data_IF_822758620237
#
_entry.id   IF_822758620237
#
_cell.length_a   1.000
_cell.length_b   1.000
_cell.length_c   1.000
_cell.angle_alpha   90.00
_cell.angle_beta   90.00
_cell.angle_gamma   90.00
#
_symmetry.space_group_name_H-M   'P 1'
#
loop_
_entity.id
_entity.type
_entity.pdbx_description
1 polymer ?
#
# COMPACT_ATOMS: atom_id res chain seq x y z
N UNK A 1 3.96 -7.57 -21.02
CA UNK A 1 3.75 -6.98 -20.00
C UNK A 1 4.28 -5.28 -20.54
N UNK A 2 3.50 -4.45 -19.75
CA UNK A 2 3.54 -2.64 -19.35
C UNK A 2 4.14 -2.37 -18.46
N UNK A 3 5.04 -1.76 -18.43
CA UNK A 3 5.80 -1.05 -17.18
C UNK A 3 5.10 0.39 -17.10
N UNK A 4 4.01 0.72 -16.01
CA UNK A 4 3.58 2.48 -16.38
C UNK A 4 4.11 3.32 -15.01
N UNK A 5 5.16 4.24 -15.32
CA UNK A 5 5.60 4.93 -14.22
C UNK A 5 4.80 6.25 -14.17
N UNK A 6 4.15 6.26 -13.03
CA UNK A 6 3.25 7.55 -12.69
C UNK A 6 3.93 8.66 -11.65
N UNK A 7 3.17 10.06 -12.34
CA UNK A 7 3.94 11.13 -10.94
C UNK A 7 2.76 11.50 -10.71
N UNK A 8 3.08 10.46 -8.93
CA UNK A 8 1.55 10.64 -8.15
C UNK A 8 2.28 12.08 -7.50
N UNK A 9 2.82 12.74 -7.76
CA UNK A 9 3.61 14.14 -6.38
C UNK A 9 2.26 15.11 -7.14
N UNK A 10 1.45 14.74 -8.23
CA UNK A 10 0.72 15.99 -8.82
C UNK A 10 -0.64 15.57 -7.85
N UNK A 11 -0.53 14.38 -7.41
CA UNK A 11 -1.83 13.36 -6.77
C UNK A 11 -2.14 14.15 -5.37
N UNK A 12 -1.26 14.37 -4.78
CA UNK A 12 -0.36 14.31 -3.33
C UNK A 12 -1.31 15.44 -2.73
N UNK A 13 -2.10 14.89 -1.33
CA UNK A 13 -3.14 16.00 -0.85
C UNK A 13 -2.12 17.82 -0.66
N UNK A 14 -1.05 17.24 -0.58
CA UNK A 14 0.22 18.59 -0.18
C UNK A 14 0.49 18.94 -1.21
N UNK A 15 0.39 18.49 -2.33
CA UNK A 15 0.69 19.59 -4.11
C UNK A 15 -0.14 20.93 -4.40
N UNK A 16 0.80 21.68 -4.41
CA UNK A 16 0.13 22.89 -4.91
C UNK A 16 0.92 23.43 -6.05
N UNK A 17 0.46 24.25 -7.14
CA UNK A 17 1.06 24.77 -8.38
C UNK A 17 1.62 25.93 -7.51
N UNK A 18 2.57 26.07 -8.25
CA UNK A 18 3.60 26.74 -8.53
C UNK A 18 2.89 27.99 -9.15
N UNK A 19 2.55 27.97 -9.78
CA UNK A 19 1.89 28.94 -11.42
C UNK A 19 0.13 28.42 -11.01
N UNK A 20 -0.33 29.69 -10.65
CA UNK A 20 -1.94 29.54 -10.73
C UNK A 20 -2.78 29.32 -12.03
N UNK A 21 -1.97 29.54 -12.89
CA UNK A 21 -2.82 29.31 -14.30
C UNK A 21 -2.64 28.27 -14.96
N UNK A 22 -1.48 26.79 -14.23
CA UNK A 22 -1.06 25.91 -15.33
C UNK A 22 -2.35 24.64 -15.18
N UNK A 23 -3.23 25.01 -15.75
CA UNK A 23 -4.17 23.48 -15.63
C UNK A 23 -4.54 22.55 -14.94
N UNK A 24 -4.30 21.42 -14.65
CA UNK A 24 -4.48 19.99 -14.19
C UNK A 24 -3.31 18.77 -14.66
N UNK A 25 -2.45 19.35 -14.19
CA UNK A 25 -1.31 18.00 -14.68
C UNK A 25 -1.70 16.40 -13.92
N UNK A 26 -2.28 16.51 -12.90
CA UNK A 26 -2.97 15.13 -12.36
C UNK A 26 -3.87 14.55 -12.95
N UNK A 27 -5.18 15.46 -13.01
CA UNK A 27 -5.98 14.87 -14.19
C UNK A 27 -5.68 14.69 -15.69
N UNK A 28 -4.54 15.39 -16.55
CA UNK A 28 -4.31 14.81 -17.60
C UNK A 28 -3.48 13.23 -17.10
N UNK A 29 -2.54 13.30 -16.56
CA UNK A 29 -1.96 11.67 -16.25
C UNK A 29 -3.21 10.89 -15.58
N UNK A 30 -4.29 11.13 -14.81
CA UNK A 30 -5.48 10.08 -14.60
C UNK A 30 -5.84 9.84 -16.05
N UNK A 31 -6.35 10.89 -16.85
CA UNK A 31 -7.08 10.70 -18.43
C UNK A 31 -5.86 9.74 -18.76
N UNK A 32 -5.11 10.12 -19.09
CA UNK A 32 -3.33 9.23 -19.58
C UNK A 32 -3.47 7.92 -19.67
N UNK A 33 -3.43 7.23 -18.25
CA UNK A 33 -3.21 5.93 -17.28
C UNK A 33 -4.47 5.24 -17.72
N UNK A 34 -6.13 6.09 -18.02
CA UNK A 34 -6.94 5.11 -18.56
C UNK A 34 -6.94 4.89 -19.84
N UNK A 35 -6.15 5.61 -20.58
CA UNK A 35 -5.91 5.81 -22.17
C UNK A 35 -5.55 4.18 -22.17
N UNK A 36 -3.84 4.41 -21.22
CA UNK A 36 -3.32 3.32 -21.53
C UNK A 36 -3.53 1.97 -20.73
N UNK A 37 -3.87 2.21 -19.66
CA UNK A 37 -5.28 0.73 -19.20
C UNK A 37 -5.60 -0.12 -20.20
N UNK A 38 -6.46 0.91 -20.72
CA UNK A 38 -7.80 0.67 -21.66
C UNK A 38 -6.65 -0.12 -23.52
N UNK A 39 -5.92 0.53 -23.58
CA UNK A 39 -4.69 -0.64 -24.96
C UNK A 39 -4.58 -1.63 -24.47
N UNK A 40 -3.75 -1.34 -22.99
CA UNK A 40 -3.35 -2.83 -22.56
C UNK A 40 -4.38 -3.80 -22.30
N UNK A 41 -5.39 -3.78 -21.99
CA UNK A 41 -6.59 -4.52 -21.86
C UNK A 41 -6.48 -5.26 -23.49
N UNK A 42 -6.87 -4.32 -24.26
CA UNK A 42 -7.41 -4.97 -25.91
C UNK A 42 -6.32 -5.34 -26.79
N UNK A 43 -4.98 -4.93 -26.26
CA UNK A 43 -3.34 -5.82 -26.39
C UNK A 43 -3.11 -7.01 -25.71
N UNK A 44 -4.29 -7.43 -24.85
CA UNK A 44 -3.78 -8.35 -23.83
C UNK A 44 -2.54 -8.42 -23.18
N UNK A 45 -2.51 -7.50 -22.74
CA UNK A 45 -1.68 -7.34 -22.11
C UNK A 45 -1.33 -7.27 -20.54
N UNK A 46 -0.46 -7.38 -19.46
CA UNK A 46 -0.69 -7.19 -17.74
C UNK A 46 0.21 -5.87 -17.63
N UNK A 47 -0.34 -5.67 -16.94
CA UNK A 47 0.61 -4.34 -16.39
C UNK A 47 0.87 -4.30 -15.01
N UNK A 48 2.40 -3.45 -15.06
CA UNK A 48 2.88 -2.99 -13.85
C UNK A 48 2.70 -1.40 -13.60
N UNK A 49 2.54 -1.17 -12.21
CA UNK A 49 2.63 0.20 -12.33
C UNK A 49 3.89 0.54 -10.91
N UNK A 50 4.35 1.79 -11.42
CA UNK A 50 5.26 2.47 -10.51
C UNK A 50 5.18 3.92 -9.85
N UNK A 51 5.15 4.05 -9.23
CA UNK A 51 4.41 5.57 -8.44
C UNK A 51 5.76 5.63 -7.02
N UNK A 52 5.61 7.00 -6.96
CA UNK A 52 6.64 7.05 -5.58
C UNK A 52 5.64 7.30 -4.84
N UNK A 53 4.56 8.13 -4.63
CA UNK A 53 2.82 8.07 -3.20
C UNK A 53 2.42 7.01 -3.59
N UNK A 54 2.47 6.30 -2.70
CA UNK A 54 0.78 5.31 -2.79
C UNK A 54 -0.54 5.35 -2.57
N UNK A 55 -1.63 4.81 -3.67
CA UNK A 55 -2.83 5.35 -2.89
C UNK A 55 -3.47 4.76 -1.41
N UNK A 56 -4.02 5.61 -1.20
CA UNK A 56 -4.66 5.63 0.36
C UNK A 56 -4.51 5.96 1.31
N UNK A 57 -4.35 5.65 2.73
CA UNK A 57 -4.45 6.59 4.00
C UNK A 57 -2.48 6.47 4.66
N UNK A 58 -2.16 7.64 5.09
CA UNK A 58 -0.94 7.73 5.99
C UNK A 58 -1.29 7.20 6.89
N UNK A 59 -0.63 6.12 7.65
CA UNK A 59 -1.08 5.24 8.69
C UNK A 59 -0.34 6.24 9.75
N UNK A 60 1.00 6.50 9.38
CA UNK A 60 1.93 7.23 10.55
C UNK A 60 1.61 8.98 10.95
N UNK A 61 0.75 9.49 9.78
CA UNK A 61 0.10 11.08 10.23
C UNK A 61 -1.19 10.22 11.25
N UNK A 62 -1.94 9.27 10.04
CA UNK A 62 -3.38 9.16 10.98
C UNK A 62 -3.65 8.82 12.69
N UNK A 63 -2.62 7.77 12.81
CA UNK A 63 -2.56 7.50 14.49
C UNK A 63 -1.60 8.38 15.09
N UNK A 64 -1.32 9.51 14.82
CA UNK A 64 -1.01 10.83 15.37
C UNK A 64 -2.75 11.97 15.66
N UNK A 65 -3.58 11.76 15.08
CA UNK A 65 -4.73 12.45 15.09
C UNK A 65 -6.11 11.58 15.55
N UNK A 66 -6.94 12.37 15.44
CA UNK A 66 -8.19 10.98 16.02
C UNK A 66 -8.30 10.44 14.84
N UNK A 67 -9.32 9.04 14.75
CA UNK A 67 -9.47 8.08 13.89
C UNK A 67 -10.51 8.48 12.97
N UNK A 68 -11.33 9.83 13.68
CA UNK A 68 -12.38 10.40 12.75
C UNK A 68 -11.92 11.12 11.02
N UNK A 69 -10.68 11.49 11.58
CA UNK A 69 -10.03 12.29 10.62
C UNK A 69 -8.65 11.95 10.16
N UNK A 70 -8.63 10.73 9.28
CA UNK A 70 -7.68 10.43 8.78
C UNK A 70 -6.76 10.94 7.89
N UNK A 71 -5.70 11.00 7.54
CA UNK A 71 -4.83 11.90 6.23
C UNK A 71 -4.50 10.70 5.57
N UNK A 72 -5.11 11.21 4.22
CA UNK A 72 -4.70 10.69 3.22
C UNK A 72 -3.65 11.10 2.34
N UNK A 73 -3.02 10.15 1.39
CA UNK A 73 -1.81 10.61 0.99
C UNK A 73 -2.16 11.48 -0.91
N UNK A 74 -3.22 11.25 -0.88
CA UNK A 74 -3.51 12.25 -2.25
C UNK A 74 -5.14 12.80 -1.87
N UNK A 75 -5.27 13.88 -2.86
CA UNK A 75 -6.35 14.54 -2.74
C UNK A 75 -7.75 13.94 -3.31
N UNK A 76 -9.27 14.23 -2.72
CA UNK A 76 -9.96 12.97 -2.72
C UNK A 76 -10.74 12.05 -4.26
N UNK A 77 -10.12 13.19 -5.06
CA UNK A 77 -10.71 13.33 -6.67
C UNK A 77 -9.93 12.39 -7.15
N UNK A 78 -8.62 12.37 -7.44
CA UNK A 78 -7.60 11.23 -8.01
C UNK A 78 -7.59 9.86 -7.31
N UNK A 79 -8.08 10.36 -5.65
CA UNK A 79 -7.47 8.83 -5.41
C UNK A 79 -9.08 8.43 -5.32
N UNK A 80 -10.52 8.53 -5.76
CA UNK A 80 -11.52 8.81 -6.10
C UNK A 80 -11.16 7.56 -7.91
N UNK A 81 -10.95 8.75 -8.89
CA UNK A 81 -10.89 8.26 -9.80
C UNK A 81 -9.54 7.03 -10.08
N UNK A 82 -8.42 7.19 -9.43
CA UNK A 82 -7.11 6.02 -9.95
C UNK A 82 -8.03 4.77 -9.08
N UNK A 83 -8.82 4.82 -7.86
CA UNK A 83 -9.47 3.40 -7.51
C UNK A 83 -11.05 2.74 -8.24
N UNK A 84 -11.38 3.79 -9.47
CA UNK A 84 -12.49 3.63 -10.32
C UNK A 84 -11.53 2.75 -11.21
N UNK A 85 -10.40 3.30 -12.05
CA UNK A 85 -9.41 2.97 -13.22
C UNK A 85 -8.86 1.38 -12.45
N UNK A 86 -8.47 1.24 -11.08
CA UNK A 86 -7.80 -0.01 -10.70
C UNK A 86 -8.96 -1.47 -10.18
N UNK A 87 -10.40 -0.45 -10.20
CA UNK A 87 -11.57 -1.80 -9.87
C UNK A 87 -11.92 -2.45 -11.45
N UNK A 88 -11.88 -0.94 -12.52
CA UNK A 88 -11.92 -1.37 -13.48
C UNK A 88 -11.12 -2.19 -14.58
N UNK A 89 -9.99 -2.03 -14.40
CA UNK A 89 -8.77 -2.94 -14.62
C UNK A 89 -8.12 -3.61 -14.14
N UNK A 90 -8.58 -4.06 -12.93
CA UNK A 90 -8.24 -5.41 -12.03
C UNK A 90 -7.87 -6.56 -12.79
N UNK A 91 -8.23 -7.06 -13.65
CA UNK A 91 -8.25 -8.14 -14.81
C UNK A 91 -6.47 -8.15 -15.74
N UNK A 92 -6.02 -6.87 -15.58
CA UNK A 92 -4.97 -6.10 -16.29
C UNK A 92 -3.78 -5.52 -15.10
N UNK A 93 -4.05 -5.00 -14.35
CA UNK A 93 -3.05 -4.32 -13.23
C UNK A 93 -3.00 -5.62 -12.34
N UNK A 94 -1.77 -6.29 -12.62
CA UNK A 94 -1.22 -7.45 -11.88
C UNK A 94 -0.69 -6.85 -10.49
N UNK A 95 0.17 -5.80 -10.70
CA UNK A 95 1.15 -5.18 -9.37
C UNK A 95 1.31 -3.79 -9.23
N UNK A 96 1.24 -3.21 -8.30
CA UNK A 96 2.04 -1.94 -8.19
C UNK A 96 3.05 -2.28 -7.27
N UNK A 97 4.07 -1.14 -7.55
CA UNK A 97 5.68 -0.27 -6.70
C UNK A 97 4.56 1.10 -6.01
N UNK A 98 5.45 1.18 -5.50
CA UNK A 98 5.47 2.61 -4.32
C UNK A 98 6.43 2.51 -3.56
N UNK A 99 6.69 4.06 -2.52
CA UNK A 99 8.05 4.16 -1.47
C UNK A 99 7.26 5.16 -1.28
N UNK A 100 7.84 6.80 -1.03
CA UNK A 100 7.09 7.22 -0.21
C UNK A 100 7.17 7.28 1.34
N UNK A 101 6.71 6.46 2.24
CA UNK A 101 6.68 5.95 3.68
C UNK A 101 8.19 5.78 4.06
N UNK A 102 8.80 4.99 3.39
CA UNK A 102 10.51 5.02 3.81
C UNK A 102 10.19 3.75 4.77
N UNK A 103 8.98 2.78 5.09
CA UNK A 103 9.01 1.73 5.46
C UNK A 103 8.55 0.65 4.53
N UNK A 104 8.85 -0.53 5.33
CA UNK A 104 8.21 -2.00 4.43
C UNK A 104 6.75 -2.03 4.82
N UNK A 105 6.09 -2.34 3.62
CA UNK A 105 4.43 -2.31 3.92
C UNK A 105 4.06 -2.82 2.56
N UNK A 106 2.68 -3.21 2.73
CA UNK A 106 2.27 -3.55 1.33
C UNK A 106 0.61 -3.66 1.41
N UNK A 107 -0.22 -3.27 1.03
CA UNK A 107 -1.45 -3.00 0.26
C UNK A 107 -2.06 -3.76 -0.90
N UNK A 108 -3.38 -4.27 -0.57
CA UNK A 108 -4.56 -4.68 -1.52
C UNK A 108 -5.92 -4.24 -1.03
N UNK A 109 -6.02 -3.80 -2.51
CA UNK A 109 -7.96 -3.30 -2.46
C UNK A 109 -8.48 -4.89 -2.68
N UNK A 110 -9.60 -4.49 -1.52
CA UNK A 110 -10.34 -5.58 -1.24
C UNK A 110 -12.21 -5.06 -1.12
N UNK A 111 -12.02 -3.52 -2.19
CA UNK A 111 -13.60 -3.07 -2.15
C UNK A 111 -13.94 -4.35 -3.44
N UNK A 112 -14.29 -5.42 -3.30
CA UNK A 112 -14.82 -6.12 -4.11
C UNK A 112 -13.92 -7.42 -4.62
N UNK A 113 -13.30 -8.10 -5.31
CA UNK A 113 -12.46 -9.02 -5.48
C UNK A 113 -11.34 -8.84 -5.47
N UNK A 114 -10.38 -8.83 -4.35
CA UNK A 114 -9.43 -8.42 -4.05
C UNK A 114 -8.35 -8.32 -5.37
N UNK A 115 -7.59 -6.63 -5.66
CA UNK A 115 -7.19 -6.38 -6.51
C UNK A 115 -5.98 -5.68 -5.91
N UNK A 116 -5.22 -5.41 -6.85
CA UNK A 116 -3.87 -4.06 -6.91
C UNK A 116 -3.23 -4.13 -5.59
N UNK A 117 -2.03 -5.73 -5.65
CA UNK A 117 -1.07 -6.04 -5.27
C UNK A 117 0.20 -4.97 -5.08
N UNK A 118 -0.09 -4.23 -4.03
CA UNK A 118 1.17 -2.85 -3.74
C UNK A 118 2.00 -3.32 -2.98
N UNK A 119 3.23 -3.49 -3.29
CA UNK A 119 4.77 -3.18 -2.74
C UNK A 119 5.02 -2.45 -2.43
N UNK A 120 5.18 -1.71 -1.08
CA UNK A 120 5.16 -0.11 -0.91
C UNK A 120 6.43 -0.71 -0.34
N UNK A 121 7.64 -0.16 -0.92
CA UNK A 121 9.16 -0.61 -0.80
C UNK A 121 9.92 0.55 0.25
N UNK A 122 10.77 0.48 1.19
CA UNK A 122 11.60 0.81 2.38
C UNK A 122 12.61 1.57 2.07
N UNK A 123 13.63 2.73 2.25
CA UNK A 123 13.69 3.53 1.98
C UNK A 123 15.68 2.84 2.15
N UNK A 124 16.91 3.42 1.45
CA UNK A 124 17.78 3.50 1.46
C UNK A 124 18.09 4.59 2.74
N UNK A 125 17.53 5.77 2.93
CA UNK A 125 17.83 6.36 3.87
C UNK A 125 17.32 6.26 5.01
N UNK A 126 18.25 5.98 6.39
CA UNK A 126 17.40 6.12 7.55
C UNK A 126 16.88 7.21 8.42
N UNK A 127 16.52 8.74 7.43
CA UNK A 127 16.14 9.42 8.65
C UNK A 127 14.88 9.59 9.21
N UNK A 128 14.12 8.25 8.64
CA UNK A 128 12.69 7.92 9.16
C UNK A 128 12.79 6.86 10.24
N UNK A 129 14.14 7.04 10.87
CA UNK A 129 14.34 5.78 11.85
C UNK A 129 14.36 4.32 11.29
N UNK A 130 14.03 3.85 10.39
CA UNK A 130 13.96 2.75 9.39
C UNK A 130 15.75 2.02 9.30
N UNK A 131 16.08 1.28 9.37
CA UNK A 131 17.09 0.59 8.68
C UNK A 131 17.26 1.05 7.21
N UNK A 132 18.53 1.30 6.49
CA UNK A 132 18.38 1.58 5.26
C UNK A 132 18.19 -0.12 4.30
N UNK A 133 17.37 -0.05 3.51
CA UNK A 133 16.77 -1.28 2.56
C UNK A 133 16.83 -1.31 1.21
N UNK A 134 16.93 -2.30 0.45
CA UNK A 134 16.17 -2.27 -0.89
C UNK A 134 15.51 -3.88 -0.88
N UNK A 135 14.55 -4.17 -1.76
CA UNK A 135 13.94 -5.36 -2.25
C UNK A 135 14.54 -5.77 -3.67
N UNK A 136 14.69 -7.76 -3.26
CA UNK A 136 14.81 -8.25 -4.94
C UNK A 136 13.59 -9.18 -5.05
N UNK A 137 13.13 -8.69 -6.09
CA UNK A 137 11.87 -9.64 -6.96
C UNK A 137 12.74 -10.48 -7.79
N UNK A 138 11.80 -11.43 -7.29
CA UNK A 138 12.03 -13.16 -8.02
C UNK A 138 10.37 -13.19 -9.60
N UNK A 139 10.49 -13.03 -10.57
CA UNK A 139 9.44 -13.11 -11.39
C UNK A 139 9.40 -13.86 -12.60
N UNK A 140 8.02 -14.42 -12.62
CA UNK A 140 8.28 -15.45 -13.82
C UNK A 140 8.60 -14.19 -15.21
N UNK A 141 9.71 -14.61 -16.16
CA UNK A 141 9.56 -13.22 -17.74
C UNK A 141 8.77 -13.66 -18.48
N UNK A 142 8.16 -14.71 -18.38
CA UNK A 142 6.83 -14.53 -19.38
C UNK A 142 5.57 -13.89 -19.37
N UNK A 143 5.42 -14.37 -18.02
CA UNK A 143 3.73 -13.43 -17.37
C UNK A 143 3.74 -12.50 -16.21
N UNK A 144 5.25 -12.17 -16.20
CA UNK A 144 5.51 -10.41 -15.00
C UNK A 144 4.53 -11.42 -13.85
N UNK A 145 4.51 -12.84 -13.58
CA UNK A 145 3.62 -13.07 -12.08
C UNK A 145 5.33 -13.08 -10.98
N UNK A 146 4.40 -12.03 -10.01
CA UNK A 146 6.22 -11.92 -9.02
C UNK A 146 5.63 -13.38 -7.86
N UNK A 147 7.23 -14.00 -7.77
CA UNK A 147 6.76 -15.31 -6.80
C UNK A 147 7.33 -15.33 -5.45
N UNK A 148 7.83 -14.30 -5.06
CA UNK A 148 8.85 -13.62 -4.34
C UNK A 148 9.50 -12.41 -4.32
N UNK A 149 9.72 -11.65 -2.92
CA UNK A 149 10.19 -10.59 -2.65
C UNK A 149 11.54 -10.54 -1.31
N UNK A 150 12.58 -10.65 -1.53
CA UNK A 150 13.65 -10.54 -0.33
C UNK A 150 13.73 -9.29 -0.38
N UNK A 151 13.54 -8.75 0.94
CA UNK A 151 14.12 -7.35 1.88
C UNK A 151 15.75 -7.89 2.19
N UNK A 152 16.48 -7.24 1.61
CA UNK A 152 17.89 -6.88 2.17
C UNK A 152 17.73 -5.03 3.27
N UNK A 153 18.99 -5.43 4.21
CA UNK A 153 18.73 -4.24 4.90
C UNK A 153 20.39 -4.24 5.43
N UNK A 154 20.48 -2.93 5.79
CA UNK A 154 21.97 -2.45 6.40
C UNK A 154 21.47 -2.10 8.72
N UNK A 155 21.82 -3.03 8.97
CA UNK A 155 21.39 -3.23 10.35
C UNK A 155 22.27 -1.62 11.01
N UNK A 156 21.48 -0.60 11.81
CA UNK A 156 21.83 0.29 12.05
C UNK A 156 21.53 0.75 13.68
N UNK A 157 22.15 1.18 14.56
CA UNK A 157 23.92 1.39 14.72
C UNK A 157 24.34 0.17 14.47
N UNK A 158 25.46 -0.22 13.62
CA UNK A 158 26.50 -0.96 13.85
C UNK A 158 27.52 -0.33 13.10
N UNK A 159 28.99 -0.46 13.98
CA UNK A 159 30.19 0.23 13.27
C UNK A 159 30.67 -0.35 12.43
N UNK A 160 30.64 -1.51 11.97
CA UNK A 160 30.72 -2.44 10.26
C UNK A 160 29.38 -2.66 10.00
N UNK A 161 28.75 -1.65 9.47
CA UNK A 161 27.13 -2.50 8.67
C UNK A 161 27.68 -3.00 7.35
N UNK A 162 27.19 -4.07 7.25
CA UNK A 162 26.99 -4.53 6.06
C UNK A 162 25.81 -5.54 5.72
N UNK A 163 25.28 -5.21 4.46
CA UNK A 163 24.41 -5.64 4.07
C UNK A 163 23.63 -7.08 4.09
N UNK A 164 22.96 -7.28 4.52
CA UNK A 164 22.14 -8.87 4.82
C UNK A 164 20.92 -9.09 4.78
N UNK A 165 20.15 -10.38 4.36
CA UNK A 165 18.83 -10.82 4.08
C UNK A 165 18.12 -10.05 5.50
N UNK A 166 17.23 -9.62 5.29
CA UNK A 166 16.06 -9.15 6.37
C UNK A 166 15.03 -10.39 6.49
N UNK A 167 14.42 -11.04 5.30
CA UNK A 167 13.27 -11.74 5.35
C UNK A 167 12.78 -11.69 3.69
N UNK A 168 12.11 -13.07 3.87
CA UNK A 168 11.90 -13.45 2.19
C UNK A 168 9.91 -13.52 2.68
N UNK A 169 9.34 -12.76 1.45
CA UNK A 169 8.48 -12.90 2.01
C UNK A 169 7.00 -14.12 1.89
N UNK A 170 7.51 -14.88 1.06
CA UNK A 170 6.63 -16.11 0.52
C UNK A 170 6.82 -17.05 2.13
N UNK A 171 8.19 -17.07 2.72
CA UNK A 171 8.58 -17.70 4.24
C UNK A 171 8.04 -17.38 4.94
N UNK A 172 8.09 -15.74 5.00
CA UNK A 172 7.55 -15.06 6.48
C UNK A 172 6.59 -15.13 6.28
N UNK A 173 5.42 -14.88 5.51
CA UNK A 173 3.91 -14.74 5.51
C UNK A 173 3.31 -16.60 5.27
N UNK A 174 4.00 -17.30 4.32
CA UNK A 174 3.36 -18.90 4.53
C UNK A 174 2.59 -18.82 3.40
N UNK A 175 2.79 -18.12 2.44
CA UNK A 175 2.58 -18.04 0.87
C UNK A 175 3.29 -17.95 -0.70
N UNK A 176 2.45 -18.53 -1.90
CA UNK A 176 3.31 -18.97 -2.74
C UNK A 176 3.83 -17.99 -3.43
N UNK A 177 3.50 -16.54 -3.07
CA UNK A 177 3.67 -15.52 -4.33
C UNK A 177 3.01 -14.18 -3.78
N UNK A 178 3.57 -13.49 -4.17
CA UNK A 178 3.36 -11.92 -4.04
C UNK A 178 1.62 -11.51 -4.80
N UNK A 179 0.55 -12.15 -4.05
CA UNK A 179 -1.00 -11.96 -5.02
C UNK A 179 -1.78 -10.95 -3.96
N UNK A 180 -2.69 -10.51 -5.22
CA UNK A 180 -4.03 -9.83 -4.17
C UNK A 180 -4.54 -11.08 -3.82
N UNK A 181 -4.91 -12.07 -3.76
CA UNK A 181 -5.81 -13.29 -2.90
C UNK A 181 -5.01 -13.43 -1.79
N UNK A 182 -3.68 -13.74 -1.87
CA UNK A 182 -2.55 -14.41 -1.07
C UNK A 182 -2.36 -12.80 -0.21
N UNK A 183 -2.51 -11.85 -0.61
CA UNK A 183 -2.02 -10.32 0.28
C UNK A 183 -3.88 -10.36 0.98
N UNK A 184 -4.81 -10.32 0.61
CA UNK A 184 -5.71 -10.53 1.27
C UNK A 184 -5.97 -11.00 2.67
N UNK A 185 -5.53 -12.67 2.20
CA UNK A 185 -5.27 -13.52 3.46
C UNK A 185 -4.29 -13.15 4.55
N UNK A 186 -3.37 -12.75 4.01
CA UNK A 186 -1.88 -11.99 5.06
C UNK A 186 -2.99 -10.84 6.18
N UNK A 187 -3.24 -9.61 5.23
CA UNK A 187 -3.60 -9.03 6.10
C UNK A 187 -4.90 -8.83 6.97
N UNK A 188 -5.69 -10.20 6.98
CA UNK A 188 -6.61 -10.96 7.53
C UNK A 188 -5.92 -11.47 9.00
N UNK A 189 -5.09 -12.27 8.41
CA UNK A 189 -4.21 -12.76 9.43
C UNK A 189 -3.16 -11.78 10.33
N UNK A 190 -2.30 -10.96 9.66
CA UNK A 190 -2.37 -9.61 10.51
C UNK A 190 -3.09 -9.11 12.00
N UNK A 191 -4.61 -8.41 10.92
CA UNK A 191 -5.74 -8.02 11.74
C UNK A 191 -6.09 -8.96 13.42
N UNK A 192 -6.02 -10.19 13.05
CA UNK A 192 -6.46 -11.59 13.85
C UNK A 192 -5.30 -11.95 15.00
N UNK A 193 -3.99 -11.40 14.32
CA UNK A 193 -2.40 -10.90 15.34
C UNK A 193 -1.78 -12.82 15.29
N UNK A 194 -1.30 -12.73 16.46
CA UNK A 194 -0.16 -13.75 16.45
C UNK A 194 0.66 -13.75 15.51
N UNK A 195 1.54 -14.68 14.95
CA UNK A 195 3.15 -15.16 13.75
C UNK A 195 2.81 -13.40 13.02
N UNK A 196 1.57 -13.53 11.97
CA UNK A 196 2.02 -12.61 11.14
C UNK A 196 2.08 -10.95 11.44
N UNK A 197 0.81 -10.60 12.52
CA UNK A 197 1.12 -9.56 13.43
C UNK A 197 2.58 -9.44 13.63
N UNK A 198 3.27 -10.12 14.61
CA UNK A 198 4.94 -9.65 15.01
C UNK A 198 5.51 -9.49 14.00
N UNK A 199 5.93 -10.58 12.62
CA UNK A 199 6.52 -10.50 12.06
C UNK A 199 6.18 -8.99 10.81
N UNK A 200 5.07 -8.28 10.71
CA UNK A 200 4.21 -7.54 10.20
C UNK A 200 5.07 -6.53 10.49
N UNK A 201 5.12 -6.33 12.11
CA UNK A 201 5.22 -4.96 13.02
C UNK A 201 7.14 -4.79 13.20
N UNK A 202 7.63 -6.36 13.20
CA UNK A 202 9.10 -6.04 12.94
C UNK A 202 9.51 -5.81 11.99
N UNK A 203 8.93 -6.12 10.68
CA UNK A 203 9.71 -5.66 9.32
C UNK A 203 9.17 -4.60 9.14
N UNK A 204 8.21 -3.43 9.66
CA UNK A 204 7.37 -2.59 9.22
C UNK A 204 9.12 -1.66 9.09
N UNK A 205 9.38 -1.12 9.97
CA UNK A 205 10.93 0.06 9.98
C UNK A 205 12.41 -0.72 9.99
N UNK A 206 11.98 -1.92 9.04
CA UNK A 206 13.40 -2.80 8.87
C UNK A 206 13.93 -3.24 9.72
N UNK A 207 13.77 -4.28 10.89
CA UNK A 207 14.41 -4.72 12.10
C UNK A 207 14.55 -3.70 12.95
N UNK A 208 14.39 -2.34 12.84
CA UNK A 208 14.54 -1.40 13.42
C UNK A 208 13.35 -1.14 14.65
N UNK A 209 13.42 -0.48 15.34
CA UNK A 209 12.93 -0.12 16.71
C UNK A 209 11.31 0.32 15.93
N UNK A 210 10.17 -0.49 15.95
CA UNK A 210 8.93 -0.37 15.22
C UNK A 210 8.21 0.74 15.80
N UNK A 211 7.51 1.65 14.89
CA UNK A 211 6.79 2.98 15.51
C UNK A 211 5.27 2.40 15.92
N UNK A 212 4.97 0.87 15.51
CA UNK A 212 4.02 0.38 15.68
C UNK A 212 3.80 -0.37 17.08
N UNK A 213 2.71 -0.13 17.68
CA UNK A 213 2.12 -0.48 19.00
C UNK A 213 0.80 -0.78 19.07
N UNK A 214 0.69 -1.97 20.23
CA UNK A 214 -0.92 -2.03 20.89
C UNK A 214 -2.12 -1.04 20.28
N UNK A 215 -1.55 0.23 21.09
CA UNK A 215 -2.64 1.61 20.86
C UNK A 215 -2.32 1.69 19.08
N UNK A 216 -2.08 1.69 18.56
CA UNK A 216 -2.24 2.75 17.24
C UNK A 216 -2.19 1.40 16.41
N UNK A 217 -1.74 -0.29 16.43
CA UNK A 217 -2.06 -1.05 15.37
C UNK A 217 -3.18 -1.13 14.54
N UNK A 218 -4.29 -0.65 14.86
CA UNK A 218 -5.38 -0.31 13.38
C UNK A 218 -5.29 0.84 12.89
N UNK A 219 -4.68 1.47 12.98
CA UNK A 219 -4.10 2.80 12.06
C UNK A 219 -3.14 2.21 10.78
N UNK A 220 -2.16 1.05 10.95
CA UNK A 220 -1.30 0.44 10.29
C UNK A 220 -2.03 -0.42 9.77
N UNK A 221 -2.97 -1.18 10.26
CA UNK A 221 -3.35 -2.89 9.32
C UNK A 221 -4.65 -2.43 8.76
N UNK A 222 -5.44 -1.51 9.39
CA UNK A 222 -5.93 -0.57 8.28
C UNK A 222 -5.57 -0.32 7.36
N UNK A 223 -4.67 0.71 7.27
CA UNK A 223 -4.09 1.50 5.41
C UNK A 223 -3.77 0.03 4.75
N UNK A 224 -3.14 -0.89 5.00
CA UNK A 224 -3.38 -1.68 4.02
C UNK A 224 -4.14 -2.63 3.39
N UNK A 225 -5.47 -2.39 3.73
CA UNK A 225 -6.54 -2.48 2.80
C UNK A 225 -7.42 -1.04 2.81
N UNK A 226 -7.72 -0.67 3.22
CA UNK A 226 -8.73 0.80 3.35
C UNK A 226 -8.45 1.73 2.72
N UNK A 227 -8.47 2.12 1.32
CA UNK A 227 -8.38 3.05 0.18
C UNK A 227 -8.55 4.22 0.30
N UNK A 228 -10.02 4.57 0.97
CA UNK A 228 -10.55 5.49 1.16
C UNK A 228 -10.79 5.67 2.59
N UNK A 229 -10.90 7.08 2.85
CA UNK A 229 -11.17 7.28 3.81
C UNK A 229 -12.52 7.01 5.02
N UNK A 230 -13.30 7.12 4.01
CA UNK A 230 -14.27 6.21 4.87
C UNK A 230 -14.69 4.73 5.58
N UNK A 231 -13.75 3.73 4.24
CA UNK A 231 -13.02 2.30 5.11
C UNK A 231 -12.02 2.46 6.04
N UNK A 232 -11.06 3.29 6.00
CA UNK A 232 -10.35 3.31 6.49
C UNK A 232 -10.95 3.50 8.34
N UNK A 233 -11.49 5.04 8.27
CA UNK A 233 -12.28 5.56 9.52
C UNK A 233 -12.94 4.57 10.61
N UNK A 234 -13.94 3.46 9.34
CA UNK A 234 -14.86 2.38 10.01
C UNK A 234 -13.78 1.35 10.42
N UNK A 235 -12.70 1.06 9.59
CA UNK A 235 -11.64 0.10 10.36
C UNK A 235 -11.25 0.22 11.38
N UNK A 236 -10.38 1.43 11.44
CA UNK A 236 -9.68 2.12 12.54
C UNK A 236 -10.80 2.67 14.03
N UNK A 237 -11.82 3.12 13.86
CA UNK A 237 -12.40 3.56 15.12
C UNK A 237 -13.05 2.52 15.42
N UNK A 238 -13.52 1.41 14.83
CA UNK A 238 -14.44 0.41 15.13
C UNK A 238 -15.56 0.99 15.48
N UNK A 239 -16.18 0.61 14.80
CA UNK A 239 -17.92 0.36 14.62
C UNK A 239 -18.36 -0.53 15.34
N UNK A 240 -18.62 -0.85 16.39
CA UNK A 240 -19.33 -1.28 17.18
C UNK A 240 -20.31 -1.91 16.12
N UNK A 241 -20.59 -3.45 15.59
CA UNK A 241 -22.00 -4.02 15.29
C UNK A 241 -22.89 -2.83 15.45
N UNK A 242 -23.82 -2.53 14.87
CA UNK A 242 -25.13 -2.02 14.87
C UNK A 242 -25.92 -3.12 15.81
N UNK A 243 -25.66 -3.23 17.38
CA UNK A 243 -26.79 -3.82 18.04
C UNK A 243 -28.21 -3.77 17.64
N UNK A 244 -29.11 -4.70 16.71
CA UNK A 244 -30.17 -3.89 15.76
C UNK A 244 -30.77 -3.35 17.36
N UNK A 245 -31.53 -2.43 17.27
CA UNK A 245 -32.42 -1.83 18.11
C UNK A 245 -33.67 -3.03 18.10
N UNK A 246 -33.99 -3.34 18.79
CA UNK A 246 -35.36 -4.26 19.48
C UNK A 246 -36.35 -3.23 18.92
N UNK A 247 -36.98 -3.42 17.83
CA UNK A 247 -38.34 -2.61 17.59
C UNK A 247 -39.07 -2.47 18.59
N UNK A 248 -39.42 -1.85 19.68
CA UNK A 248 -40.40 -1.81 20.26
C UNK A 248 -41.31 -1.51 19.12
N UNK A 249 -42.56 -2.17 19.19
CA UNK A 249 -43.94 -1.78 18.94
C UNK A 249 -44.90 -3.00 19.12
N UNK A 250 -46.22 -2.49 19.26
CA UNK A 250 -46.53 -1.19 19.49
C UNK A 250 -46.98 -0.82 20.69
#
# INVERSE_FOLDING_TARGET
>A
QDIIVLNTIFWSASYRSCVPTEGDPGEAEIEWLGWKLYTARLLHRDVTLVMHIPPGMDAYNSARGHCEYPVAFWQAKYSTEFSTLMSTYSDVVRLAFAGHTHMDDFRVSIDGAPSLPLRITPSVSPIFKNNPAFSVMTYDSTTGSVSDITTFFLALPSQTPSWSKEYQFDSAYGVASFSAANLSTIVAAIRSGGGAQATFENNYAVSAPSPIHSSNFSYYSCAQTHFSAAGYTECVCGTASPVPRKHASP
#
